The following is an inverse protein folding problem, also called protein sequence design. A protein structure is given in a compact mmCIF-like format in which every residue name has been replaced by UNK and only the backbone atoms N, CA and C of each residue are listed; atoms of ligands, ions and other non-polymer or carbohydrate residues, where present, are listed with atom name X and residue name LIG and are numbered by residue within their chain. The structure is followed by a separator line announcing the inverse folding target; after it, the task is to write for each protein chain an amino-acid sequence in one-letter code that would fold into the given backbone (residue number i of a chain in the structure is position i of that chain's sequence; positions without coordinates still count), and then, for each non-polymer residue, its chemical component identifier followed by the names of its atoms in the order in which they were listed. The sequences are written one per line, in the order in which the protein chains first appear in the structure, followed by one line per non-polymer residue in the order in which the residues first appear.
data_IF_555367478641
#
_entry.id   IF_555367478641
#
_cell.length_a   1.000
_cell.length_b   1.000
_cell.length_c   1.000
_cell.angle_alpha   90.00
_cell.angle_beta   90.00
_cell.angle_gamma   90.00
#
_symmetry.space_group_name_H-M   'P 1'
#
loop_
_entity.id
_entity.type
_entity.pdbx_description
1 polymer ?
#
# COMPACT_ATOMS: atom_id res chain seq x y z
N UNK A 1 10.22 2.39 -6.11
CA UNK A 1 10.68 1.61 -7.71
C UNK A 1 9.97 0.27 -7.89
N UNK A 2 9.99 -0.13 -9.10
CA UNK A 2 9.70 -1.39 -9.55
C UNK A 2 10.37 -2.94 -10.29
N UNK A 3 10.61 -3.54 -8.97
CA UNK A 3 12.20 -4.89 -9.07
C UNK A 3 10.74 -5.90 -9.84
N UNK A 4 10.22 -6.63 -10.05
CA UNK A 4 9.54 -7.03 -10.55
C UNK A 4 8.20 -6.57 -11.45
N UNK A 5 8.01 -6.95 -12.60
CA UNK A 5 6.66 -6.41 -13.00
C UNK A 5 5.85 -7.34 -12.71
N UNK A 6 4.54 -7.07 -13.02
CA UNK A 6 3.31 -8.07 -13.32
C UNK A 6 3.08 -8.60 -14.56
N UNK A 7 3.19 -9.99 -14.62
CA UNK A 7 2.76 -10.99 -15.40
C UNK A 7 1.55 -11.54 -15.85
N UNK A 8 1.01 -11.61 -16.76
CA UNK A 8 -0.69 -11.84 -17.14
C UNK A 8 -0.49 -13.72 -16.93
N UNK A 9 -1.43 -14.01 -16.27
CA UNK A 9 -1.78 -15.12 -16.49
C UNK A 9 -2.99 -15.84 -16.96
N UNK A 10 -3.00 -16.37 -18.22
CA UNK A 10 -4.05 -16.78 -18.66
C UNK A 10 -4.97 -17.80 -18.01
N UNK A 11 -4.36 -18.85 -17.11
CA UNK A 11 -5.00 -19.74 -16.73
C UNK A 11 -5.59 -19.33 -15.68
N UNK A 12 -5.55 -18.67 -15.08
CA UNK A 12 -6.70 -17.69 -13.85
C UNK A 12 -7.96 -17.56 -14.40
N UNK A 13 -9.10 -17.32 -13.09
CA UNK A 13 -10.72 -16.85 -13.27
C UNK A 13 -10.04 -15.62 -13.92
N UNK A 14 -10.80 -15.60 -15.35
CA UNK A 14 -10.60 -14.19 -15.51
C UNK A 14 -11.08 -12.66 -14.57
N UNK A 15 -11.93 -12.98 -13.85
CA UNK A 15 -12.61 -11.92 -13.02
C UNK A 15 -11.23 -11.52 -12.12
N UNK A 16 -10.69 -12.56 -11.46
CA UNK A 16 -9.65 -12.83 -10.66
C UNK A 16 -8.81 -11.82 -11.21
N UNK A 17 -8.26 -12.15 -12.45
CA UNK A 17 -6.91 -12.07 -13.37
C UNK A 17 -6.99 -9.87 -13.08
N UNK A 18 -8.56 -10.31 -14.02
CA UNK A 18 -8.57 -8.21 -14.28
C UNK A 18 -8.06 -7.77 -13.04
N UNK A 19 -8.77 -8.27 -11.74
CA UNK A 19 -8.43 -7.71 -10.64
C UNK A 19 -6.88 -7.47 -10.30
N UNK A 20 -6.48 -8.35 -10.27
CA UNK A 20 -4.77 -8.26 -10.04
C UNK A 20 -4.02 -7.57 -10.91
N UNK A 21 -4.25 -7.51 -12.47
CA UNK A 21 -3.94 -6.80 -13.20
C UNK A 21 -3.70 -5.09 -12.97
N UNK A 22 -5.04 -4.61 -12.54
CA UNK A 22 -6.34 -3.82 -12.53
C UNK A 22 -5.29 -2.95 -10.87
N UNK A 23 -5.06 -3.97 -10.35
CA UNK A 23 -4.28 -3.58 -8.89
C UNK A 23 -2.87 -3.75 -9.23
N UNK A 24 -1.85 -3.80 -9.97
CA UNK A 24 -0.74 -4.38 -10.42
C UNK A 24 -0.74 -2.62 -11.38
N UNK A 25 -1.65 -2.53 -12.20
CA UNK A 25 -1.30 -1.25 -13.13
C UNK A 25 -1.09 0.15 -11.92
N UNK A 26 -2.38 -0.14 -10.90
CA UNK A 26 -2.74 1.00 -9.96
C UNK A 26 -0.84 0.99 -8.97
N UNK A 27 -0.99 0.52 -8.48
CA UNK A 27 0.45 0.62 -7.74
C UNK A 27 1.79 0.79 -8.30
N UNK A 28 2.20 0.33 -10.12
CA UNK A 28 2.60 0.69 -10.53
C UNK A 28 2.71 2.58 -10.67
N UNK A 29 1.62 2.96 -11.26
CA UNK A 29 1.48 4.45 -10.87
C UNK A 29 1.52 4.99 -9.97
N UNK A 30 1.27 4.76 -8.93
CA UNK A 30 0.82 5.21 -7.75
C UNK A 30 2.73 5.56 -7.54
N UNK A 31 3.72 4.23 -6.96
CA UNK A 31 4.92 4.32 -6.49
C UNK A 31 5.77 4.28 -7.77
N UNK A 32 5.58 4.87 -9.20
CA UNK A 32 6.92 4.30 -10.14
C UNK A 32 7.75 5.33 -9.89
N UNK A 33 7.57 6.46 -9.14
CA UNK A 33 8.16 7.81 -8.95
C UNK A 33 8.80 7.52 -7.09
N UNK A 34 8.78 6.79 -6.52
CA UNK A 34 8.81 6.55 -4.78
C UNK A 34 9.83 5.58 -5.09
N UNK A 35 11.04 6.24 -4.45
CA UNK A 35 12.31 5.53 -3.81
C UNK A 35 12.59 4.89 -2.93
N UNK A 36 11.63 5.50 -1.79
CA UNK A 36 11.34 5.07 -0.32
C UNK A 36 10.51 3.59 -0.47
N UNK A 37 9.55 2.79 -1.80
CA UNK A 37 9.23 2.20 -2.24
C UNK A 37 9.62 0.99 -2.77
N UNK A 38 9.15 -0.30 -2.66
CA UNK A 38 9.86 -1.08 -3.36
C UNK A 38 8.39 -2.06 -3.87
N UNK A 39 8.06 -2.42 -5.16
CA UNK A 39 6.79 -3.34 -5.72
C UNK A 39 7.41 -4.25 -6.47
N UNK A 40 7.10 -5.08 -5.45
CA UNK A 40 7.26 -6.88 -6.22
C UNK A 40 5.79 -7.70 -6.73
N UNK A 41 5.87 -7.89 -7.94
CA UNK A 41 4.62 -8.71 -8.04
C UNK A 41 4.86 -10.44 -8.29
N UNK A 42 3.91 -10.91 -7.86
CA UNK A 42 3.64 -12.74 -8.01
C UNK A 42 4.96 -13.01 -6.99
N UNK A 43 5.32 -13.28 -6.07
CA UNK A 43 5.92 -13.82 -5.24
C UNK A 43 5.60 -14.73 -4.29
N UNK A 44 6.20 -16.03 -4.60
CA UNK A 44 6.31 -17.16 -3.64
C UNK A 44 6.83 -17.30 -2.66
N UNK A 45 5.81 -17.15 -1.56
CA UNK A 45 6.14 -17.09 -0.03
C UNK A 45 5.93 -18.84 0.54
N UNK A 46 6.88 -19.51 1.48
CA UNK A 46 7.19 -20.29 2.19
C UNK A 46 5.52 -20.23 3.25
N UNK A 47 5.22 -21.27 3.00
CA UNK A 47 3.50 -21.36 3.87
C UNK A 47 4.24 -22.56 5.25
N UNK A 48 4.63 -23.43 4.93
CA UNK A 48 5.21 -24.42 5.54
C UNK A 48 6.55 -25.12 4.95
N UNK A 49 6.85 -26.00 5.32
CA UNK A 49 8.93 -26.46 4.65
C UNK A 49 8.59 -27.05 3.57
N UNK A 50 6.99 -27.42 2.98
CA UNK A 50 7.01 -28.08 1.91
C UNK A 50 6.16 -27.30 0.83
N UNK A 51 5.12 -26.55 1.70
CA UNK A 51 4.25 -25.79 0.95
C UNK A 51 4.57 -24.56 0.64
N UNK A 52 4.44 -23.59 -0.77
CA UNK A 52 4.69 -22.16 -1.03
C UNK A 52 2.90 -21.79 -0.87
N UNK A 53 3.07 -20.65 -1.00
CA UNK A 53 1.69 -19.70 -1.47
C UNK A 53 2.15 -18.52 -2.35
N UNK A 54 1.55 -18.57 -3.00
CA UNK A 54 1.61 -16.88 -4.17
C UNK A 54 1.05 -15.93 -3.42
N UNK A 55 1.46 -15.16 -3.22
CA UNK A 55 1.35 -13.52 -2.93
C UNK A 55 1.14 -12.63 -4.10
N UNK A 56 0.50 -12.05 -4.62
CA UNK A 56 -0.33 -11.43 -5.69
C UNK A 56 0.92 -10.20 -6.08
N UNK A 57 0.70 -9.61 -5.05
CA UNK A 57 1.85 -8.20 -5.06
C UNK A 57 2.19 -7.67 -3.46
N UNK A 58 3.48 -7.80 -3.41
CA UNK A 58 4.23 -6.80 -2.02
C UNK A 58 4.99 -5.13 -2.32
N UNK A 59 4.58 -4.95 -1.24
CA UNK A 59 5.09 -3.64 -1.33
C UNK A 59 5.17 -3.03 -0.21
N UNK A 60 6.98 -3.34 -0.54
CA UNK A 60 8.20 -3.10 0.76
C UNK A 60 8.31 -1.68 0.69
N UNK A 61 8.46 -0.83 2.07
CA UNK A 61 8.97 0.19 2.89
C UNK A 61 9.75 0.00 3.36
N UNK A 62 10.12 1.65 3.85
CA UNK A 62 11.30 1.78 5.15
C UNK A 62 10.62 1.20 6.02
N UNK A 63 9.70 1.44 6.18
CA UNK A 63 9.10 1.12 7.83
C UNK A 63 8.40 -0.27 8.30
N UNK A 64 8.47 -1.08 6.83
CA UNK A 64 7.63 -2.61 7.23
C UNK A 64 7.05 -2.58 5.12
N UNK A 65 6.28 -4.09 5.42
CA UNK A 65 5.43 -4.33 4.07
C UNK A 65 4.11 -4.50 4.28
N UNK A 66 3.56 -5.03 3.07
CA UNK A 66 2.44 -5.00 2.97
C UNK A 66 2.09 -6.37 1.91
N UNK A 67 1.18 -7.14 2.04
CA UNK A 67 1.08 -8.27 1.37
C UNK A 67 0.10 -7.98 0.93
N UNK A 68 -0.22 -7.97 -0.60
CA UNK A 68 -1.71 -7.82 -0.97
C UNK A 68 -2.04 -9.02 -2.05
N UNK A 69 -3.63 -9.58 -1.92
CA UNK A 69 -3.94 -11.16 -2.76
C UNK A 69 -5.15 -10.13 -3.02
N UNK A 70 -5.10 -9.95 -4.43
CA UNK A 70 -6.11 -9.95 -5.36
C UNK A 70 -7.03 -10.50 -6.24
N UNK A 71 -6.60 -11.84 -5.65
CA UNK A 71 -7.61 -13.37 -6.61
C UNK A 71 -8.17 -14.08 -6.01
N UNK A 72 -7.97 -13.71 -4.53
CA UNK A 72 -8.21 -14.63 -3.06
C UNK A 72 -10.22 -14.44 -3.13
N UNK A 73 -10.35 -13.43 -3.52
CA UNK A 73 -11.89 -12.76 -3.26
C UNK A 73 -12.19 -12.58 -4.25
N UNK A 74 -12.91 -13.62 -5.16
CA UNK A 74 -14.50 -13.51 -6.06
C UNK A 74 -15.30 -14.57 -6.21
N UNK A 75 -16.69 -14.00 -7.07
CA UNK A 75 -17.16 -14.67 -7.05
C UNK A 75 -18.41 -14.46 -5.73
N UNK A 76 -19.17 -15.17 -5.67
CA UNK A 76 -20.02 -15.44 -4.13
C UNK A 76 -19.94 -15.87 -3.36
N UNK A 77 -18.86 -15.74 -1.82
CA UNK A 77 -18.50 -16.14 -1.07
C UNK A 77 -19.41 -16.22 0.06
N UNK A 78 -19.42 -17.20 0.91
CA UNK A 78 -20.32 -17.64 2.38
C UNK A 78 -19.28 -17.89 3.28
N UNK A 79 -19.86 -17.34 4.45
CA UNK A 79 -19.05 -17.73 5.76
C UNK A 79 -19.86 -18.36 6.61
N UNK A 80 -19.96 -19.14 7.31
CA UNK A 80 -20.66 -19.93 7.95
C UNK A 80 -20.27 -19.42 9.52
N UNK A 81 -21.65 -19.82 10.67
CA UNK A 81 -21.65 -19.63 11.78
C UNK A 81 -19.95 -20.19 12.39
N UNK A 82 -19.39 -21.10 12.19
CA UNK A 82 -18.71 -21.68 12.60
C UNK A 82 -17.30 -21.36 11.98
N UNK A 83 -17.13 -20.00 11.06
CA UNK A 83 -16.48 -19.73 10.30
C UNK A 83 -15.73 -20.49 9.05
N UNK A 84 -16.11 -21.52 8.77
CA UNK A 84 -15.77 -22.33 7.15
C UNK A 84 -16.25 -21.51 6.11
N UNK A 85 -15.61 -21.15 5.06
CA UNK A 85 -15.44 -20.63 4.11
C UNK A 85 -15.65 -21.39 3.23
N UNK A 86 -16.60 -20.39 2.13
CA UNK A 86 -17.34 -21.96 1.33
C UNK A 86 -17.20 -20.80 -0.16
N UNK A 87 -17.00 -20.98 -1.34
CA UNK A 87 -17.42 -20.54 -2.17
C UNK A 87 -18.71 -21.51 -3.37
N UNK A 88 -19.72 -20.50 -4.16
CA UNK A 88 -20.62 -20.59 -4.89
C UNK A 88 -19.67 -20.90 -6.38
N UNK A 89 -19.61 -21.72 -6.85
CA UNK A 89 -19.33 -22.10 -8.24
C UNK A 89 -20.44 -22.81 -8.58
N UNK A 90 -21.24 -22.16 -10.43
CA UNK A 90 -22.31 -22.58 -11.38
C UNK A 90 -22.95 -23.15 -10.16
N UNK A 91 -23.58 -22.41 -9.17
CA UNK A 91 -24.71 -22.51 -8.00
C UNK A 91 -24.58 -23.62 -6.92
N UNK A 92 -22.87 -24.22 -7.46
CA UNK A 92 -22.72 -25.25 -6.11
C UNK A 92 -22.03 -24.80 -5.13
N UNK A 93 -21.93 -24.91 -3.77
CA UNK A 93 -21.21 -24.42 -2.80
C UNK A 93 -20.14 -25.47 -2.68
N UNK A 94 -18.80 -24.74 -2.63
CA UNK A 94 -17.36 -25.82 -2.60
C UNK A 94 -16.54 -25.13 -1.51
N UNK A 95 -16.29 -25.74 -0.65
CA UNK A 95 -15.25 -25.75 -0.04
C UNK A 95 -14.06 -25.08 -0.09
N UNK A 96 -14.29 -23.39 0.76
CA UNK A 96 -12.67 -22.74 0.44
C UNK A 96 -11.81 -22.86 1.60
N UNK A 97 -10.55 -22.55 1.25
CA UNK A 97 -9.81 -22.00 2.73
C UNK A 97 -9.84 -20.78 3.15
N UNK A 98 -10.03 -20.43 4.68
CA UNK A 98 -10.16 -19.26 4.86
C UNK A 98 -8.75 -18.39 4.64
N UNK A 99 -8.96 -17.57 3.31
CA UNK A 99 -7.29 -16.96 3.03
C UNK A 99 -6.61 -15.88 3.89
N UNK A 100 -8.06 -15.74 5.02
CA UNK A 100 -7.30 -14.33 6.10
C UNK A 100 -6.50 -15.27 6.85
N UNK A 101 -7.21 -16.31 7.38
CA UNK A 101 -5.66 -17.28 8.22
C UNK A 101 -4.29 -17.64 7.35
N UNK A 102 -4.80 -18.38 5.85
CA UNK A 102 -3.71 -18.30 5.49
C UNK A 102 -2.34 -17.31 5.60
N UNK A 103 -2.68 -16.33 5.39
CA UNK A 103 -1.97 -14.76 5.09
C UNK A 103 -1.49 -14.56 6.84
N UNK A 104 -2.05 -14.97 7.77
CA UNK A 104 -1.34 -14.81 8.94
C UNK A 104 -0.15 -15.95 9.18
N UNK A 105 -0.53 -16.95 8.84
CA UNK A 105 0.39 -18.13 9.05
C UNK A 105 1.68 -17.64 8.14
N UNK A 106 1.51 -17.13 6.69
CA UNK A 106 2.30 -16.58 5.56
C UNK A 106 3.23 -15.68 6.23
N UNK A 107 2.52 -14.87 6.51
CA UNK A 107 3.46 -13.38 7.20
C UNK A 107 4.11 -13.62 8.64
N UNK A 108 3.77 -14.86 9.37
CA UNK A 108 4.57 -15.44 10.32
C UNK A 108 5.96 -16.00 10.39
N UNK A 109 5.42 -17.03 9.16
CA UNK A 109 6.72 -17.38 8.49
C UNK A 109 7.79 -16.75 7.61
N UNK A 110 6.85 -15.80 6.85
CA UNK A 110 7.89 -15.12 6.73
C UNK A 110 8.99 -14.00 7.26
N UNK A 111 8.44 -13.74 8.80
CA UNK A 111 8.83 -13.00 9.51
C UNK A 111 10.26 -13.98 10.11
N UNK A 112 9.77 -15.40 10.45
CA UNK A 112 10.92 -15.90 10.68
C UNK A 112 12.12 -15.95 9.82
N UNK A 113 11.85 -16.09 8.43
CA UNK A 113 12.24 -16.91 7.24
C UNK A 113 13.59 -15.61 7.17
N UNK A 114 12.91 -13.98 7.83
CA UNK A 114 13.53 -12.87 7.28
C UNK A 114 14.56 -12.85 8.68
N UNK A 115 14.00 -13.40 10.04
CA UNK A 115 15.04 -13.26 10.83
C UNK A 115 16.16 -14.43 11.19
N UNK A 116 15.88 -15.60 10.75
CA UNK A 116 16.91 -16.38 10.10
C UNK A 116 18.33 -15.90 9.12
N UNK A 117 17.78 -14.80 8.44
CA UNK A 117 18.81 -13.97 7.56
C UNK A 117 19.50 -12.85 7.94
N UNK A 118 19.32 -12.66 8.96
CA UNK A 118 19.33 -10.78 9.45
C UNK A 118 21.20 -10.31 9.16
N UNK A 119 21.93 -11.70 8.95
CA UNK A 119 22.97 -11.03 8.80
C UNK A 119 22.91 -10.62 7.44
N UNK A 120 22.41 -11.41 6.40
CA UNK A 120 22.39 -10.95 5.14
C UNK A 120 21.62 -9.60 4.24
N UNK A 121 20.51 -9.44 5.28
CA UNK A 121 19.26 -8.91 4.73
C UNK A 121 19.92 -7.02 5.77
N UNK A 122 20.26 -7.14 6.68
CA UNK A 122 20.06 -6.01 7.67
C UNK A 122 21.89 -5.63 7.63
N UNK A 123 22.00 -4.03 7.47
CA UNK A 123 22.99 -3.80 8.07
C UNK A 123 23.13 -4.03 9.21
N UNK A 124 24.66 -3.97 9.72
CA UNK A 124 25.32 -3.43 11.69
C UNK A 124 25.32 -1.89 11.09
N UNK A 125 24.59 -1.33 12.33
CA UNK A 125 24.83 -0.03 12.35
C UNK A 125 25.74 0.19 13.92
N UNK A 126 26.90 0.59 13.91
CA UNK A 126 27.36 0.75 15.41
C UNK A 126 27.63 -0.19 15.96
N UNK A 127 27.58 -1.65 15.71
CA UNK A 127 27.80 -2.77 16.61
C UNK A 127 26.44 -3.22 16.55
N UNK A 128 25.49 -2.70 17.12
CA UNK A 128 24.07 -2.93 16.92
C UNK A 128 23.28 -3.64 15.80
N UNK A 129 22.56 -4.45 15.94
CA UNK A 129 22.11 -5.02 14.33
C UNK A 129 20.73 -4.99 14.74
N UNK A 130 19.64 -4.40 13.65
CA UNK A 130 18.36 -4.31 14.02
C UNK A 130 17.38 -5.74 13.84
N UNK A 131 16.41 -6.12 14.15
CA UNK A 131 15.61 -7.05 14.07
C UNK A 131 14.70 -7.07 13.57
N UNK A 132 13.73 -8.11 13.00
CA UNK A 132 12.69 -8.01 12.38
C UNK A 132 11.36 -8.14 13.28
N UNK A 133 11.44 -8.24 14.87
CA UNK A 133 10.91 -8.80 15.40
C UNK A 133 9.01 -7.27 15.54
N UNK A 134 10.09 -6.53 15.54
CA UNK A 134 8.82 -5.01 15.08
C UNK A 134 8.65 -4.73 14.24
N UNK A 135 8.66 -5.01 12.83
CA UNK A 135 8.74 -4.87 11.37
C UNK A 135 7.47 -5.05 10.92
N UNK A 136 6.36 -4.39 10.79
CA UNK A 136 4.88 -4.39 10.44
C UNK A 136 5.00 -5.40 8.71
N UNK A 137 4.19 -6.17 8.95
CA UNK A 137 3.62 -6.63 8.22
C UNK A 137 1.94 -6.86 7.67
N UNK A 138 1.36 -5.84 7.12
CA UNK A 138 -0.13 -5.78 6.84
C UNK A 138 -0.65 -6.84 5.59
N UNK A 139 -1.57 -7.22 5.89
CA UNK A 139 -2.06 -8.00 4.95
C UNK A 139 -3.13 -7.48 4.48
N UNK A 140 -3.36 -6.81 3.46
CA UNK A 140 -4.57 -6.51 2.77
C UNK A 140 -5.46 -7.67 1.31
N UNK A 141 -6.29 -7.55 1.23
CA UNK A 141 -6.90 -8.62 0.26
C UNK A 141 -8.05 -7.51 -0.52
N UNK A 142 -7.99 -7.93 -1.61
CA UNK A 142 -9.13 -7.50 -3.13
C UNK A 142 -9.89 -8.05 -3.52
N UNK A 143 -11.09 -7.13 -3.17
CA UNK A 143 -11.87 -7.84 -3.18
C UNK A 143 -12.65 -7.53 -5.21
N UNK A 144 -12.58 -8.63 -6.02
CA UNK A 144 -12.95 -8.49 -7.49
C UNK A 144 -14.36 -7.73 -7.05
N UNK A 145 -14.32 -7.23 -8.32
CA UNK A 145 -15.68 -6.57 -8.95
C UNK A 145 -16.85 -7.54 -9.12
N UNK A 146 -18.42 -7.05 -8.87
CA UNK A 146 -19.18 -7.81 -8.70
C UNK A 146 -19.27 -9.40 -7.96
N UNK A 147 -18.45 -9.56 -6.66
CA UNK A 147 -18.34 -10.29 -5.99
C UNK A 147 -19.01 -9.84 -4.79
N UNK A 148 -19.12 -11.12 -3.74
CA UNK A 148 -19.77 -10.85 -2.45
C UNK A 148 -19.94 -11.42 -1.48
N UNK A 149 -19.45 -11.42 -0.60
CA UNK A 149 -18.85 -11.98 0.76
C UNK A 149 -20.09 -11.51 1.66
N UNK A 150 -20.80 -12.87 2.55
CA UNK A 150 -22.01 -13.03 3.12
C UNK A 150 -21.41 -13.69 4.58
N UNK A 151 -21.57 -13.69 5.46
CA UNK A 151 -21.32 -14.18 6.52
C UNK A 151 -21.36 -13.46 7.84
N UNK A 152 -21.32 -14.37 9.08
CA UNK A 152 -20.82 -13.64 10.57
C UNK A 152 -19.29 -13.62 10.36
N UNK A 153 -18.74 -12.84 11.05
CA UNK A 153 -17.56 -13.25 11.99
C UNK A 153 -16.31 -12.50 10.91
N UNK A 154 -16.47 -11.92 9.88
CA UNK A 154 -15.45 -11.42 8.83
C UNK A 154 -14.87 -10.24 8.89
N UNK A 155 -13.78 -10.18 9.42
CA UNK A 155 -13.17 -8.72 9.89
C UNK A 155 -13.12 -8.47 8.32
N UNK A 156 -13.54 -7.20 7.86
CA UNK A 156 -13.91 -6.96 6.60
C UNK A 156 -12.62 -4.86 6.36
N UNK A 157 -11.95 -5.01 7.83
CA UNK A 157 -10.84 -3.98 7.55
C UNK A 157 -9.83 -4.24 6.76
N UNK A 158 -9.38 -5.82 6.21
CA UNK A 158 -8.28 -5.72 5.58
C UNK A 158 -8.74 -6.41 4.07
N UNK A 159 -10.23 -6.35 3.64
CA UNK A 159 -10.81 -6.96 3.04
C UNK A 159 -11.42 -5.05 1.95
N UNK A 160 -10.98 -4.37 0.75
CA UNK A 160 -10.87 -3.58 0.61
C UNK A 160 -10.80 -3.61 -1.56
N UNK A 161 -12.14 -2.51 -2.03
CA UNK A 161 -11.81 -2.52 -3.23
C UNK A 161 -10.72 -1.92 -4.09
N UNK A 162 -10.31 -2.37 -5.41
CA UNK A 162 -8.79 -1.54 -5.67
C UNK A 162 -8.73 -0.29 -5.41
N UNK A 163 -9.74 0.76 -5.48
CA UNK A 163 -9.65 2.15 -5.76
C UNK A 163 -9.02 2.22 -4.68
N UNK A 164 -9.58 1.79 -3.54
CA UNK A 164 -8.83 2.13 -2.18
C UNK A 164 -7.64 1.55 -1.87
N UNK A 165 -7.14 0.63 -2.97
CA UNK A 165 -5.50 0.35 -2.42
C UNK A 165 -4.54 1.19 -2.25
N UNK A 166 -4.55 2.20 -3.36
CA UNK A 166 -3.13 3.16 -2.82
C UNK A 166 -2.95 3.58 -1.82
N UNK A 167 -4.65 4.23 -1.46
CA UNK A 167 -4.98 5.18 -0.34
C UNK A 167 -4.85 4.52 1.11
N UNK A 168 -4.75 3.15 1.06
CA UNK A 168 -5.13 2.65 2.49
C UNK A 168 -3.36 2.12 2.70
N UNK A 169 -2.54 2.00 1.41
CA UNK A 169 -0.97 1.76 1.57
C UNK A 169 -0.73 2.90 2.18
N UNK A 170 -0.86 4.05 1.90
CA UNK A 170 -0.14 5.62 2.13
C UNK A 170 -0.85 5.90 3.58
N UNK A 171 -2.03 5.59 3.71
CA UNK A 171 -2.34 6.22 5.04
C UNK A 171 -1.69 5.02 5.72
N UNK A 172 -1.22 3.96 5.62
CA UNK A 172 -0.87 2.92 6.62
C UNK A 172 0.62 3.69 7.45
N UNK A 173 1.47 4.13 5.25
CA UNK A 173 2.85 4.33 5.61
C UNK A 173 3.15 5.68 6.52
N UNK A 174 2.22 6.22 6.39
CA UNK A 174 2.10 7.65 6.90
C UNK A 174 1.77 7.75 8.41
N UNK A 175 1.20 6.43 8.79
CA UNK A 175 0.69 6.75 10.01
C UNK A 175 2.23 6.00 10.98
N UNK A 176 2.93 4.86 10.04
CA UNK A 176 4.21 4.55 10.56
C UNK A 176 4.98 5.44 10.34
N UNK A 177 5.30 6.84 9.44
CA UNK A 177 6.18 7.71 9.51
C UNK A 177 5.53 8.73 10.82
N UNK A 178 4.50 8.98 10.87
CA UNK A 178 4.32 9.90 12.03
C UNK A 178 4.37 9.54 13.44
N UNK A 179 4.54 8.28 13.43
CA UNK A 179 4.97 7.55 14.91
C UNK A 179 6.44 7.90 14.98
N UNK A 180 7.25 7.53 13.87
CA UNK A 180 8.53 7.90 14.04
C UNK A 180 8.72 9.49 14.88
N UNK A 181 8.08 10.22 14.34
CA UNK A 181 8.11 11.80 14.44
C UNK A 181 7.42 12.15 16.07
N UNK A 182 6.39 11.27 16.55
CA UNK A 182 5.74 11.33 17.82
C UNK A 182 6.46 10.47 19.00
N UNK A 183 7.86 10.24 18.54
CA UNK A 183 8.53 9.35 19.65
C UNK A 183 9.30 10.35 20.47
N UNK A 184 8.18 11.39 21.20
CA UNK A 184 8.81 11.79 22.64
C UNK A 184 7.97 10.88 23.42
N UNK A 185 9.34 9.67 23.64
CA UNK A 185 8.57 8.69 24.60
C UNK A 185 9.57 7.04 24.92
N UNK A 186 10.46 6.66 24.10
CA UNK A 186 10.93 5.88 23.71
C UNK A 186 10.94 4.05 23.49
N UNK A 187 9.65 4.35 22.36
CA UNK A 187 9.19 3.12 21.98
C UNK A 187 10.01 2.94 20.59
N UNK A 188 10.37 2.02 19.84
CA UNK A 188 11.41 1.67 19.01
C UNK A 188 10.77 1.60 17.72
N UNK A 189 10.64 2.70 16.83
CA UNK A 189 9.52 2.29 15.62
C UNK A 189 10.62 1.53 14.46
N UNK A 190 10.48 -0.20 13.83
CA UNK A 190 11.04 -0.16 13.07
C UNK A 190 11.35 0.70 11.47
N UNK A 191 12.32 0.41 11.26
CA UNK A 191 12.95 1.42 9.89
C UNK A 191 14.15 0.58 9.23
N UNK A 192 14.63 0.29 8.23
CA UNK A 192 15.11 -0.37 7.62
C UNK A 192 15.78 1.27 5.98
N UNK A 193 17.28 1.15 6.06
CA UNK A 193 17.71 1.94 5.37
C UNK A 193 17.30 1.04 3.60
N UNK A 194 16.99 2.27 2.97
CA UNK A 194 17.23 1.68 1.06
C UNK A 194 17.85 0.31 0.92
N UNK A 195 18.98 0.48 1.25
CA UNK A 195 19.96 -0.51 0.76
C UNK A 195 19.66 -2.07 1.41
N UNK A 196 19.17 -2.25 2.71
CA UNK A 196 18.14 -3.01 3.45
C UNK A 196 17.20 -3.40 2.56
N UNK A 197 16.25 -2.67 1.71
CA UNK A 197 15.13 -2.59 1.08
C UNK A 197 15.53 -3.76 -0.03
N UNK A 198 16.14 -3.08 -0.83
CA UNK A 198 16.76 -4.19 -2.15
C UNK A 198 17.52 -5.51 -1.71
N UNK A 199 17.81 -5.54 -0.49
CA UNK A 199 18.60 -7.31 0.28
C UNK A 199 17.68 -7.65 0.17
N UNK A 200 16.20 -7.20 1.05
CA UNK A 200 14.84 -8.26 1.56
C UNK A 200 14.53 -8.50 0.31
N UNK A 201 13.96 -7.71 -0.90
CA UNK A 201 13.81 -7.22 -1.76
C UNK A 201 14.04 -8.74 -2.80
N UNK A 202 15.42 -8.36 -3.07
CA UNK A 202 16.05 -9.70 -3.79
C UNK A 202 16.49 -10.72 -3.14
N UNK A 203 16.11 -10.79 -2.05
CA UNK A 203 16.13 -12.09 -1.24
C UNK A 203 14.85 -12.81 -1.10
N UNK A 204 13.42 -12.10 -1.48
CA UNK A 204 12.48 -12.38 -1.69
C UNK A 204 11.82 -13.13 -2.79
N UNK A 205 12.90 -12.86 -3.65
CA UNK A 205 12.98 -12.88 -5.42
C UNK A 205 13.65 -14.46 -5.27
N UNK A 206 14.26 -14.46 -4.54
CA UNK A 206 15.25 -15.25 -4.56
C UNK A 206 16.77 -15.26 -4.97
N UNK A 207 16.63 -14.36 -5.48
CA UNK A 207 18.06 -13.39 -6.05
C UNK A 207 19.38 -13.65 -5.44
N UNK A 208 20.33 -13.21 -6.22
CA UNK A 208 21.81 -13.52 -5.35
C UNK A 208 21.78 -11.93 -4.53
N UNK A 209 22.22 -11.82 -3.34
CA UNK A 209 22.00 -10.14 -2.54
C UNK A 209 23.60 -9.43 -2.79
N UNK A 210 23.50 -8.84 -3.96
CA UNK A 210 25.06 -7.80 -4.26
C UNK A 210 24.71 -6.24 -4.01
N UNK A 211 25.12 -6.23 -2.48
CA UNK A 211 25.12 -5.10 -1.44
C UNK A 211 25.78 -3.85 -2.52
N UNK A 212 27.09 -3.92 -3.58
CA UNK A 212 27.57 -3.13 -3.92
C UNK A 212 27.02 -2.78 -5.61
N UNK A 213 25.57 -3.00 -5.65
CA UNK A 213 24.65 -2.89 -6.28
C UNK A 213 23.66 -1.64 -6.00
N UNK A 214 23.56 -1.95 -4.52
CA UNK A 214 22.42 -0.61 -4.07
C UNK A 214 22.75 0.37 -3.84
N UNK A 215 21.25 1.56 -3.63
CA UNK A 215 22.01 2.64 -3.30
C UNK A 215 22.67 2.68 -1.72
N UNK A 216 23.48 3.72 -1.45
CA UNK A 216 24.67 3.77 -0.31
C UNK A 216 23.78 3.50 1.15
N UNK A 217 23.68 3.53 2.25
CA UNK A 217 22.69 2.99 3.07
C UNK A 217 23.18 4.74 3.65
N UNK A 218 22.38 5.59 3.34
CA UNK A 218 22.62 6.90 3.86
C UNK A 218 22.40 6.86 5.30
N UNK A 219 23.25 6.97 6.59
CA UNK A 219 23.60 7.15 7.74
C UNK A 219 22.09 7.84 8.43
N UNK A 220 21.27 8.15 8.04
CA UNK A 220 20.21 8.62 8.84
C UNK A 220 19.35 7.89 10.14
N UNK A 221 20.93 7.65 11.15
CA UNK A 221 20.75 6.89 12.06
C UNK A 221 21.11 7.88 12.89
N UNK A 222 20.70 8.86 13.58
CA UNK A 222 20.54 9.97 14.69
C UNK A 222 19.93 11.51 14.70
N UNK A 223 18.80 11.89 15.59
CA UNK A 223 18.66 12.68 15.98
C UNK A 223 18.82 14.06 15.08
N UNK A 224 17.88 14.96 14.95
CA UNK A 224 17.51 16.09 14.73
C UNK A 224 19.24 16.95 13.98
N UNK A 225 19.06 16.76 12.81
CA UNK A 225 19.63 17.70 12.35
C UNK A 225 19.04 17.33 10.43
N UNK A 226 18.64 18.63 9.96
CA UNK A 226 18.49 19.00 8.11
C UNK A 226 19.69 19.09 8.17
N UNK A 227 20.77 17.89 7.79
CA UNK A 227 21.96 18.36 6.67
C UNK A 227 21.25 19.00 5.64
N UNK A 228 21.28 20.10 5.65
CA UNK A 228 21.28 20.62 4.35
C UNK A 228 22.13 20.47 3.33
N UNK A 229 21.17 19.28 2.10
CA UNK A 229 21.94 19.75 0.41
C UNK A 229 22.15 20.92 0.08
N UNK A 230 23.25 20.86 -0.41
CA UNK A 230 23.46 22.62 -1.23
C UNK A 230 22.82 22.84 -2.86
N UNK A 231 21.70 23.86 -1.96
CA UNK A 231 20.65 24.30 -2.93
C UNK A 231 21.71 25.14 -4.06
N UNK A 232 21.34 24.28 -4.91
CA UNK A 232 22.22 25.43 -6.21
C UNK A 232 21.94 26.80 -6.00
N UNK A 233 22.69 28.00 -5.86
CA UNK A 233 22.60 29.27 -5.84
C UNK A 233 21.55 30.01 -6.45
N UNK A 234 20.31 29.98 -6.36
CA UNK A 234 18.98 30.76 -6.64
C UNK A 234 19.14 32.04 -5.62
N UNK A 235 19.57 33.05 -6.10
CA UNK A 235 19.08 33.76 -5.21
C UNK A 235 18.05 33.76 -4.56
N UNK A 236 17.76 34.03 -3.20
CA UNK A 236 16.75 33.58 -2.42
C UNK A 236 15.45 35.37 -2.56
N UNK A 237 15.18 35.83 -3.70
CA UNK A 237 14.43 36.97 -3.98
C UNK A 237 13.15 36.67 -2.97
N UNK A 238 12.59 37.40 -2.03
CA UNK A 238 11.07 37.10 -1.45
C UNK A 238 10.56 38.13 -2.33
N UNK A 239 9.96 37.41 -4.06
CA UNK A 239 9.06 37.74 -4.88
C UNK A 239 7.87 38.61 -4.38
N UNK A 240 7.90 39.64 -3.33
CA UNK A 240 6.28 40.17 -3.39
C UNK A 240 5.73 40.62 -4.27
N UNK A 241 4.83 39.37 -5.12
CA UNK A 241 3.90 39.75 -5.90
C UNK A 241 2.97 41.11 -5.82
N UNK A 242 3.46 42.22 -5.55
CA UNK A 242 2.67 43.39 -5.69
C UNK A 242 1.60 43.50 -6.90
N UNK A 243 0.22 42.83 -6.91
CA UNK A 243 -0.90 43.53 -7.93
C UNK A 243 -1.03 44.92 -7.95
N UNK A 244 -0.55 45.23 -8.71
CA UNK A 244 -1.10 46.97 -9.08
C UNK A 244 -2.55 46.98 -9.64
N UNK A 245 -3.38 45.85 -9.10
CA UNK A 245 -4.63 46.20 -9.70
C UNK A 245 -5.37 46.44 -8.95
N UNK A 246 -6.23 47.57 -8.43
CA UNK A 246 -6.62 48.06 -7.25
C UNK A 246 -8.04 46.53 -6.82
N UNK A 247 -7.64 46.68 -5.28
CA UNK A 247 -8.51 45.49 -4.46
C UNK A 247 -9.72 45.75 -4.97
N UNK A 248 -10.33 45.01 -5.60
CA UNK A 248 -11.83 45.42 -6.12
C UNK A 248 -12.80 44.44 -5.07
N UNK A 249 -13.32 45.00 -4.44
CA UNK A 249 -14.10 44.40 -3.24
C UNK A 249 -15.81 44.29 -3.98
N UNK A 250 -15.76 42.73 -4.27
CA UNK A 250 -16.94 42.16 -4.95
C UNK A 250 -18.00 42.39 -4.24
N UNK A 251 -18.97 43.15 -3.83
CA UNK A 251 -20.57 42.78 -3.13
C UNK A 251 -20.80 41.47 -3.27
N UNK A 252 -21.27 40.92 -2.73
CA UNK A 252 -22.02 39.83 -3.06
C UNK A 252 -23.54 39.88 -4.01
N UNK A 253 -23.97 41.20 -4.23
CA UNK A 253 -25.23 41.66 -5.31
C UNK A 253 -24.66 41.55 -6.59
N UNK A 254 -23.01 41.69 -6.89
CA UNK A 254 -22.58 41.59 -8.47
C UNK A 254 -21.98 40.43 -9.01
N UNK A 255 -22.16 39.01 -7.86
CA UNK A 255 -21.98 38.13 -7.97
C UNK A 255 -23.20 37.23 -8.86
N UNK A 256 -22.76 36.97 -10.24
CA UNK A 256 -24.38 35.93 -11.14
C UNK A 256 -24.34 35.56 -10.65
N UNK A 257 -25.49 34.66 -9.95
CA UNK A 257 -25.61 32.94 -9.71
C UNK A 257 -25.39 32.62 -11.00
N UNK A 258 -24.73 30.94 -10.51
CA UNK A 258 -24.04 29.99 -11.28
C UNK A 258 -25.16 29.63 -12.23
N UNK A 259 -24.99 29.22 -13.64
CA UNK A 259 -25.82 28.66 -14.75
C UNK A 259 -27.09 27.59 -13.58
N UNK A 260 -26.45 26.39 -13.38
CA UNK A 260 -27.73 25.72 -12.60
C UNK A 260 -27.97 26.60 -11.51
N UNK A 261 -27.97 27.47 -10.77
CA UNK A 261 -28.45 27.82 -9.88
C UNK A 261 -30.06 28.76 -10.03
N UNK A 262 -29.95 29.56 -11.78
CA UNK A 262 -30.55 29.88 -12.60
C UNK A 262 -31.66 29.01 -13.11
N UNK A 263 -31.52 28.22 -13.38
CA UNK A 263 -32.39 26.92 -13.95
C UNK A 263 -33.13 26.71 -12.95
N UNK A 264 -32.49 26.77 -11.68
CA UNK A 264 -33.64 25.95 -10.38
C UNK A 264 -34.68 27.35 -9.88
N UNK A 265 -34.18 28.61 -10.24
CA UNK A 265 -34.87 29.83 -9.67
C UNK A 265 -36.11 29.83 -10.96
N UNK A 266 -36.01 29.94 -11.64
CA UNK A 266 -37.05 29.58 -13.02
C UNK A 266 -37.74 28.93 -12.90
N UNK A 267 -37.16 27.34 -12.68
CA UNK A 267 -38.25 26.44 -12.53
C UNK A 267 -38.96 26.63 -11.20
N UNK A 268 -38.63 26.80 -9.99
CA UNK A 268 -39.86 27.65 -8.94
C UNK A 268 -40.34 28.45 -9.01
N UNK A 269 -40.09 29.33 -9.90
CA UNK A 269 -40.79 30.34 -9.97
C UNK A 269 -42.24 30.07 -10.99
N UNK A 270 -41.84 28.96 -12.14
CA UNK A 270 -42.88 28.48 -13.00
C UNK A 270 -43.96 27.14 -11.95
N UNK A 271 -43.85 27.15 -11.13
CA UNK A 271 -44.20 26.19 -10.49
C UNK A 271 -45.08 27.31 -9.33
N UNK A 272 -44.77 28.53 -8.65
CA UNK A 272 -45.74 29.29 -8.52
C UNK A 272 -47.04 30.29 -9.16
N UNK A 273 -46.67 29.71 -10.25
CA UNK A 273 -47.81 30.75 -11.05
C UNK A 273 -48.73 30.04 -11.73
N UNK A 274 -48.90 28.30 -11.04
CA UNK A 274 -49.75 27.73 -11.59
C UNK A 274 -50.69 27.32 -10.19
#
# INVERSE_FOLDING_TARGET
MILKDYVHRPDADPRSEETCAEAATRLRNAFKANEDVVLLNDVRLPFDDERTVNVDHIVLHSYGMTLISSRAIYGKIEVNYRGEWSRNVKGREIAMQNPIELFKHVSKNLRQNLSLNIDQLLTRAKGSQRTFENMPIDVLFIQALKSTIIGTGINQSNIIFVEALTQSINRTFSAYKKREFQMYGGLDTFKISQSDMYAIANFLLGNEIDRSSYPAATEQTSSGGAALLPVPEGKTGIVRAYSTKPVKIIKGRDIKPGKQTLERLEAESEAKAR
#
